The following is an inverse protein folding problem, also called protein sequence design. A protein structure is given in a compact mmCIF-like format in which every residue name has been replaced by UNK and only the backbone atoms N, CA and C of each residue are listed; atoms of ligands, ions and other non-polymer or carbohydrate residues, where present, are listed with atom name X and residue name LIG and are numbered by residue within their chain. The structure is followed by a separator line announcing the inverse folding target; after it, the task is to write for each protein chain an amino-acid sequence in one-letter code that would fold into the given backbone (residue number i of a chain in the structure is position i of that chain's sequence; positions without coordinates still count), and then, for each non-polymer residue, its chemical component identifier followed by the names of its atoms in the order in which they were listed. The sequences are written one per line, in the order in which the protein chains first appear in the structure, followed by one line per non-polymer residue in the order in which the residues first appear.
data_IF_547537717531
#
_entry.id   IF_547537717531
#
_cell.length_a   1.000
_cell.length_b   1.000
_cell.length_c   1.000
_cell.angle_alpha   90.00
_cell.angle_beta   90.00
_cell.angle_gamma   90.00
#
_symmetry.space_group_name_H-M   'P 1'
#
loop_
_entity.id
_entity.type
_entity.pdbx_description
1 polymer ?
#
# COMPACT_ATOMS: atom_id res chain seq x y z
N UNK A 1 -7.00 6.98 -0.72
CA UNK A 1 -7.01 7.52 -0.01
C UNK A 1 -6.72 8.81 -0.59
N UNK A 2 -7.67 10.30 -0.27
CA UNK A 2 -6.87 11.52 -0.46
C UNK A 2 -6.63 12.24 0.97
N UNK A 3 -5.41 13.20 -0.12
CA UNK A 3 -4.63 13.94 1.40
C UNK A 3 -4.67 15.48 0.71
N UNK A 4 -5.43 16.27 1.52
CA UNK A 4 -5.17 17.71 0.99
C UNK A 4 -3.62 18.33 0.61
N UNK A 5 -2.85 17.80 2.16
CA UNK A 5 -1.48 18.20 1.68
C UNK A 5 -0.89 17.80 0.63
N UNK A 6 -1.33 16.42 -0.03
CA UNK A 6 -0.24 15.73 -0.31
C UNK A 6 -1.26 15.03 -1.76
N UNK A 7 -1.89 15.88 -2.51
CA UNK A 7 -2.71 15.67 -3.54
C UNK A 7 -2.10 14.92 -4.80
N UNK A 8 -1.41 14.50 -4.78
CA UNK A 8 -0.67 13.57 -6.02
C UNK A 8 -0.04 12.65 -5.26
N UNK A 9 -0.63 11.37 -6.14
CA UNK A 9 -0.22 9.88 -5.96
C UNK A 9 1.45 9.90 -6.31
N UNK A 10 2.03 9.29 -5.22
CA UNK A 10 3.28 9.22 -4.68
C UNK A 10 3.83 7.66 -5.03
N UNK A 11 3.98 7.05 -6.13
CA UNK A 11 4.39 6.02 -6.18
C UNK A 11 5.79 5.49 -5.79
N UNK A 12 6.47 6.43 -5.90
CA UNK A 12 8.18 6.28 -5.63
C UNK A 12 7.95 5.81 -4.28
N UNK A 13 7.48 6.67 -3.18
CA UNK A 13 7.51 5.99 -2.00
C UNK A 13 6.50 5.31 -1.21
N UNK A 14 5.02 5.46 -1.80
CA UNK A 14 4.03 5.11 -1.21
C UNK A 14 3.52 3.97 -2.22
N UNK A 15 4.16 3.27 -2.97
CA UNK A 15 3.38 2.14 -3.53
C UNK A 15 3.84 1.14 -2.98
N UNK A 16 3.32 0.90 -2.06
CA UNK A 16 3.49 -0.31 -1.06
C UNK A 16 2.27 -0.50 0.06
N UNK A 17 1.77 -1.61 0.76
CA UNK A 17 0.97 -2.03 1.35
C UNK A 17 1.31 -1.82 2.93
N UNK A 18 0.30 -0.67 3.45
CA UNK A 18 0.66 -0.59 5.05
C UNK A 18 0.10 -2.07 6.11
N UNK A 19 1.25 -2.41 6.85
CA UNK A 19 0.91 -3.26 7.53
C UNK A 19 0.41 -2.92 8.74
N UNK A 20 -1.24 -2.96 9.96
CA UNK A 20 -0.82 -2.61 11.16
C UNK A 20 -0.77 -4.03 11.96
N UNK A 21 -0.55 -3.91 12.79
CA UNK A 21 -0.47 -4.71 14.06
C UNK A 21 -0.25 -3.94 15.40
N UNK A 22 -1.06 -5.14 16.12
CA UNK A 22 -1.50 -4.61 17.34
C UNK A 22 -1.03 -5.38 18.46
N UNK A 23 -0.48 -4.96 19.72
CA UNK A 23 -0.94 -5.40 21.12
C UNK A 23 -2.00 -5.55 22.01
N UNK A 24 -2.56 -6.80 21.96
CA UNK A 24 -3.74 -6.67 23.82
C UNK A 24 -4.57 -7.08 23.06
N UNK A 25 -4.80 -8.21 21.88
CA UNK A 25 -5.64 -8.98 21.72
C UNK A 25 -6.77 -9.74 22.92
N UNK A 26 -7.43 -9.37 23.05
CA UNK A 26 -8.23 -9.57 24.32
C UNK A 26 -8.76 -8.83 25.32
N UNK A 27 -8.49 -7.36 24.96
CA UNK A 27 -8.69 -6.04 25.66
C UNK A 27 -8.21 -5.67 26.46
N UNK A 28 -6.39 -6.18 26.38
CA UNK A 28 -5.85 -5.47 27.59
C UNK A 28 -4.39 -4.59 26.71
N UNK A 29 -4.16 -3.77 26.15
CA UNK A 29 -2.85 -3.36 25.45
C UNK A 29 -3.84 -2.05 24.20
N UNK A 30 -2.76 -1.92 23.70
CA UNK A 30 -3.54 -0.84 22.89
C UNK A 30 -2.23 0.14 21.51
N UNK A 31 -1.20 -0.69 21.96
CA UNK A 31 -0.18 0.00 20.99
C UNK A 31 -0.05 -0.77 19.49
N UNK A 32 -0.24 0.23 18.38
CA UNK A 32 -0.53 -0.45 17.06
C UNK A 32 1.31 0.05 16.54
N UNK A 33 1.50 -0.98 15.82
CA UNK A 33 2.64 -0.87 15.30
C UNK A 33 2.28 -0.74 13.70
N UNK A 34 3.37 -0.12 12.88
CA UNK A 34 3.32 -0.01 11.51
C UNK A 34 4.14 -0.39 10.81
N UNK A 35 3.85 -1.31 9.77
CA UNK A 35 4.87 -2.05 8.60
C UNK A 35 4.76 -1.75 7.40
N UNK A 36 5.48 -2.13 6.30
CA UNK A 36 5.12 -2.23 5.10
C UNK A 36 5.56 -2.99 4.30
N UNK A 37 5.10 -3.56 3.29
CA UNK A 37 5.19 -4.82 1.90
C UNK A 37 5.33 -3.89 0.78
N UNK A 38 6.18 -4.32 0.13
CA UNK A 38 5.97 -4.10 -1.40
C UNK A 38 4.75 -4.33 -2.17
N UNK A 39 4.01 -4.21 -3.19
CA UNK A 39 3.94 -4.34 -4.24
C UNK A 39 4.00 -5.09 -5.52
N UNK A 40 3.58 -6.46 -5.94
CA UNK A 40 3.79 -7.23 -6.82
C UNK A 40 4.18 -6.75 -7.93
N UNK A 41 5.14 -6.51 -8.48
CA UNK A 41 4.90 -5.59 -10.39
C UNK A 41 5.04 -6.73 -11.25
N UNK A 42 4.35 -7.96 -10.69
CA UNK A 42 4.93 -9.36 -12.08
C UNK A 42 3.44 -9.74 -11.86
N UNK A 43 2.90 -10.28 -13.48
CA UNK A 43 2.10 -11.41 -13.66
C UNK A 43 2.54 -12.81 -13.06
N UNK A 44 1.25 -13.81 -12.98
CA UNK A 44 1.69 -14.90 -13.04
C UNK A 44 2.40 -15.78 -13.82
N UNK A 45 1.82 -15.35 -15.18
CA UNK A 45 1.43 -16.07 -16.44
C UNK A 45 2.00 -14.49 -17.32
N UNK A 46 2.80 -15.21 -18.73
CA UNK A 46 3.50 -14.53 -19.98
C UNK A 46 2.34 -14.28 -20.61
N UNK A 47 0.84 -14.34 -20.53
CA UNK A 47 -0.42 -14.56 -21.80
C UNK A 47 -0.43 -12.94 -21.61
N UNK A 48 -0.20 -11.78 -20.82
CA UNK A 48 -0.26 -10.51 -20.85
C UNK A 48 1.01 -9.81 -19.43
N UNK A 49 1.42 -8.69 -20.68
CA UNK A 49 2.85 -7.88 -19.74
C UNK A 49 1.68 -7.48 -18.40
N UNK A 50 2.98 -7.32 -17.46
CA UNK A 50 2.78 -6.09 -16.46
C UNK A 50 2.67 -4.72 -16.73
N UNK A 51 0.76 -4.53 -16.41
CA UNK A 51 1.19 -2.55 -16.51
C UNK A 51 1.13 -1.52 -15.45
N UNK A 52 2.25 -1.05 -16.21
CA UNK A 52 2.85 0.01 -15.37
C UNK A 52 1.98 0.60 -15.00
N UNK A 53 2.29 1.56 -13.47
CA UNK A 53 1.45 2.38 -12.48
C UNK A 53 1.60 3.73 -14.01
N UNK A 54 0.52 4.36 -14.18
CA UNK A 54 -0.08 5.61 -15.12
C UNK A 54 -0.84 6.64 -14.02
N UNK A 55 -0.83 7.71 -14.24
CA UNK A 55 -1.97 8.98 -13.85
C UNK A 55 -3.28 8.18 -14.43
N UNK A 56 -4.13 8.19 -13.07
CA UNK A 56 -5.17 7.36 -13.23
C UNK A 56 -6.50 8.90 -13.73
N UNK A 57 -6.84 9.18 -14.87
CA UNK A 57 -7.48 10.29 -15.03
C UNK A 57 -8.89 9.85 -15.12
N UNK A 58 -10.44 10.60 -15.32
CA UNK A 58 -11.76 9.85 -15.47
C UNK A 58 -12.21 11.06 -16.48
#
# INVERSE_FOLDING_TARGET
HAHEDFPDRDDANWMKHTIATFDGWGGKGGKIAIDYRPVHEFTLTDDVAYIEPKARVY
#
